data_IF_368406369943
#
_entry.id   IF_368406369943
#
_cell.length_a   1.000
_cell.length_b   1.000
_cell.length_c   1.000
_cell.angle_alpha   90.00
_cell.angle_beta   90.00
_cell.angle_gamma   90.00
#
_symmetry.space_group_name_H-M   'P 1'
#
loop_
_entity.id
_entity.type
_entity.pdbx_description
1 polymer ?
#
# COMPACT_ATOMS: atom_id res chain seq x y z
N UNK A 1 26.39 16.37 26.72
CA UNK A 1 26.41 14.98 26.94
C UNK A 1 25.69 14.07 26.92
N UNK A 2 24.50 14.49 27.11
CA UNK A 2 23.41 13.72 27.71
C UNK A 2 22.75 13.00 26.90
N UNK A 3 23.09 13.05 25.54
CA UNK A 3 22.21 12.43 24.19
C UNK A 3 23.00 11.46 24.13
N UNK A 4 24.54 10.86 24.30
CA UNK A 4 25.04 9.70 24.10
C UNK A 4 24.93 8.31 24.97
N UNK A 5 24.88 9.12 26.40
CA UNK A 5 24.46 8.29 27.76
C UNK A 5 22.67 7.58 27.38
N UNK A 6 21.44 8.42 26.63
CA UNK A 6 20.58 8.27 26.69
C UNK A 6 21.09 6.75 25.74
N UNK A 7 21.30 7.49 24.65
CA UNK A 7 21.47 6.22 23.37
C UNK A 7 22.19 4.56 23.82
N UNK A 8 22.69 4.94 24.77
CA UNK A 8 23.69 4.15 25.45
C UNK A 8 22.70 3.20 26.04
N UNK A 9 22.00 3.73 27.41
CA UNK A 9 21.03 2.96 27.94
C UNK A 9 19.67 2.43 27.41
N UNK A 10 19.08 3.01 25.99
CA UNK A 10 18.40 2.70 25.09
C UNK A 10 18.87 1.51 24.13
N UNK A 11 20.04 1.44 24.07
CA UNK A 11 20.91 0.17 23.46
C UNK A 11 20.31 -1.28 24.44
N UNK A 12 20.91 -0.73 25.54
CA UNK A 12 20.97 -2.01 26.47
C UNK A 12 19.40 -1.79 26.54
N UNK A 13 18.46 -1.44 26.50
CA UNK A 13 17.10 -1.86 26.40
C UNK A 13 16.68 -2.52 25.70
N UNK A 14 17.10 -2.40 24.39
CA UNK A 14 16.61 -2.83 23.01
C UNK A 14 17.63 -4.49 23.22
N UNK A 15 18.29 -4.55 23.43
CA UNK A 15 19.58 -5.90 23.39
C UNK A 15 18.97 -6.73 24.66
N UNK A 16 17.80 -6.17 26.18
CA UNK A 16 17.48 -7.05 26.35
C UNK A 16 15.79 -7.52 26.28
N UNK A 17 15.43 -6.56 25.66
CA UNK A 17 14.05 -6.96 24.43
C UNK A 17 14.21 -8.29 23.37
N UNK A 18 15.52 -8.12 22.92
CA UNK A 18 15.68 -8.80 22.01
C UNK A 18 16.09 -10.25 22.40
N UNK A 19 16.59 -10.49 23.90
CA UNK A 19 16.92 -11.72 24.44
C UNK A 19 15.54 -12.46 25.11
N UNK A 20 14.76 -11.72 25.23
CA UNK A 20 13.30 -11.81 25.24
C UNK A 20 12.80 -12.29 24.06
N UNK A 21 12.88 -12.06 23.23
CA UNK A 21 12.44 -12.33 22.24
C UNK A 21 13.19 -13.58 21.73
N UNK A 22 14.17 -13.71 21.64
CA UNK A 22 14.98 -15.00 21.54
C UNK A 22 14.36 -16.15 22.71
N UNK A 23 14.21 -15.46 23.73
CA UNK A 23 13.85 -16.91 24.17
C UNK A 23 12.12 -17.37 24.55
N UNK A 24 11.37 -16.25 24.00
CA UNK A 24 10.10 -16.88 23.57
C UNK A 24 9.67 -17.44 21.95
N UNK A 25 11.27 -16.86 20.82
CA UNK A 25 11.35 -18.11 19.64
C UNK A 25 11.84 -19.39 20.13
N UNK A 26 12.70 -19.55 21.29
CA UNK A 26 12.80 -21.01 21.55
C UNK A 26 12.24 -21.69 22.33
N UNK A 27 11.02 -20.89 23.11
CA UNK A 27 9.90 -21.90 23.17
C UNK A 27 9.13 -21.87 22.54
N UNK A 28 8.61 -21.03 21.59
CA UNK A 28 7.71 -21.39 20.40
C UNK A 28 8.04 -22.16 19.63
N UNK A 29 7.20 -23.13 18.74
CA UNK A 29 7.68 -24.09 17.63
C UNK A 29 7.63 -23.85 16.53
N UNK A 30 8.32 -24.57 15.72
CA UNK A 30 8.80 -23.42 14.38
C UNK A 30 7.84 -22.66 13.25
N UNK A 31 6.70 -23.77 13.28
CA UNK A 31 5.61 -23.60 12.46
C UNK A 31 4.30 -22.83 13.16
N UNK A 32 4.33 -22.11 13.72
CA UNK A 32 3.35 -21.04 14.28
C UNK A 32 3.30 -19.31 13.76
N UNK A 33 2.08 -19.18 13.40
CA UNK A 33 2.33 -17.70 12.78
C UNK A 33 2.65 -16.62 13.69
N UNK A 34 3.32 -17.43 14.79
CA UNK A 34 3.27 -16.19 16.23
C UNK A 34 4.62 -16.60 15.71
N UNK A 35 5.72 -17.41 15.63
CA UNK A 35 7.11 -17.65 15.42
C UNK A 35 7.30 -16.64 14.25
N UNK A 36 6.92 -16.59 13.56
CA UNK A 36 7.07 -16.05 12.36
C UNK A 36 6.83 -14.42 12.60
N UNK A 37 6.14 -14.31 13.73
CA UNK A 37 5.99 -12.61 13.72
C UNK A 37 7.02 -12.43 14.37
N UNK A 38 7.56 -13.33 15.95
CA UNK A 38 8.36 -13.07 16.48
C UNK A 38 9.95 -12.94 15.87
N UNK A 39 10.22 -13.66 14.36
CA UNK A 39 11.18 -14.00 13.82
C UNK A 39 11.75 -12.28 13.13
N UNK A 40 10.15 -11.80 12.88
CA UNK A 40 10.28 -10.80 11.86
C UNK A 40 10.41 -9.67 13.34
N UNK A 41 10.25 -9.51 13.83
CA UNK A 41 10.43 -8.17 15.17
C UNK A 41 11.57 -8.61 15.56
N UNK A 42 12.58 -9.48 15.54
CA UNK A 42 13.73 -10.08 16.16
C UNK A 42 14.52 -9.26 15.13
N UNK A 43 14.55 -9.49 13.93
CA UNK A 43 15.37 -8.59 12.79
C UNK A 43 15.25 -7.12 12.81
N UNK A 44 14.11 -6.73 13.17
CA UNK A 44 13.39 -5.10 13.20
C UNK A 44 14.74 -4.52 14.80
N UNK A 45 14.17 -5.49 15.75
CA UNK A 45 15.26 -5.18 17.11
C UNK A 45 16.97 -5.00 16.86
N UNK A 46 17.37 -5.87 15.67
CA UNK A 46 18.39 -6.01 15.31
C UNK A 46 18.97 -4.89 14.55
N UNK A 47 18.08 -4.52 13.61
CA UNK A 47 18.13 -3.58 12.76
C UNK A 47 18.54 -2.10 13.43
N UNK A 48 17.57 -2.05 14.65
CA UNK A 48 17.76 -0.63 15.22
C UNK A 48 18.51 -0.66 16.32
N UNK A 49 19.26 -1.84 16.95
CA UNK A 49 20.36 -2.05 17.28
C UNK A 49 21.64 -1.49 16.66
N UNK A 50 21.60 -2.08 15.55
CA UNK A 50 22.51 -2.04 14.84
C UNK A 50 22.66 0.12 14.33
N UNK A 51 21.74 0.53 14.15
CA UNK A 51 21.58 1.87 13.87
C UNK A 51 22.13 2.99 14.98
N UNK A 52 21.55 2.33 16.11
CA UNK A 52 22.01 2.93 17.15
C UNK A 52 23.27 2.85 17.60
N UNK A 53 24.42 1.64 17.28
CA UNK A 53 25.65 1.52 17.73
C UNK A 53 26.14 1.84 16.62
N UNK A 54 25.99 2.15 15.44
CA UNK A 54 26.60 3.12 14.78
C UNK A 54 26.64 4.68 14.49
N UNK A 55 25.26 5.01 15.10
CA UNK A 55 25.18 6.66 15.75
C UNK A 55 25.98 6.48 17.61
N UNK A 56 26.31 5.97 18.07
CA UNK A 56 27.38 5.97 19.24
C UNK A 56 28.46 5.47 18.45
N UNK A 57 28.85 5.37 17.70
CA UNK A 57 30.68 5.22 17.01
C UNK A 57 31.08 6.14 16.43
N UNK A 58 29.94 6.71 15.57
CA UNK A 58 30.06 8.11 15.32
C UNK A 58 30.34 8.97 16.05
N UNK A 59 29.71 8.95 17.32
CA UNK A 59 29.39 10.07 18.13
C UNK A 59 30.64 10.17 18.84
N UNK A 60 31.58 9.19 19.08
CA UNK A 60 33.04 9.33 19.82
C UNK A 60 34.02 10.02 19.40
N UNK A 61 34.18 10.37 19.77
CA UNK A 61 35.45 11.54 18.66
C UNK A 61 37.21 10.90 19.04
N UNK A 62 37.24 10.91 17.46
CA UNK A 62 38.32 10.03 17.23
C UNK A 62 39.90 11.07 17.41
N UNK A 63 40.68 10.68 18.07
CA UNK A 63 41.55 11.32 18.43
C UNK A 63 42.58 11.50 17.34
N UNK A 64 43.39 12.12 16.49
CA UNK A 64 44.13 12.64 14.69
C UNK A 64 45.58 11.74 15.10
N UNK A 65 45.66 10.57 14.84
CA UNK A 65 47.08 10.17 14.65
C UNK A 65 47.28 10.19 12.78
N UNK A 66 47.55 11.32 12.36
CA UNK A 66 48.83 10.99 11.50
C UNK A 66 48.83 10.10 10.34
N UNK A 67 48.52 10.72 8.73
CA UNK A 67 49.30 10.47 7.79
C UNK A 67 49.85 8.85 7.14
N UNK A 68 49.73 9.13 6.06
CA UNK A 68 50.31 8.98 4.86
C UNK A 68 49.53 9.19 3.73
N UNK A 69 50.76 10.10 2.86
CA UNK A 69 50.02 10.77 0.93
C UNK A 69 51.16 10.15 0.37
N UNK A 70 50.54 9.42 -0.86
CA UNK A 70 51.98 9.80 -2.07
C UNK A 70 51.16 9.48 -3.00
N UNK A 71 50.63 10.69 -3.98
CA UNK A 71 51.30 11.16 -4.71
C UNK A 71 52.19 10.88 -6.24
N UNK A 72 51.54 11.62 -7.13
CA UNK A 72 52.38 11.68 -8.47
C UNK A 72 51.85 10.28 -9.81
N UNK A 73 51.70 10.32 -10.79
CA UNK A 73 51.95 11.58 -11.92
C UNK A 73 51.96 11.18 -12.92
N UNK A 74 51.10 11.93 -14.33
CA UNK A 74 52.08 12.27 -15.81
C UNK A 74 51.43 11.17 -16.59
N UNK A 75 51.13 12.14 -18.04
CA UNK A 75 51.30 11.66 -19.42
C UNK A 75 50.00 11.72 -19.70
N UNK A 76 49.55 11.94 -20.70
CA UNK A 76 50.26 13.36 -21.90
C UNK A 76 49.53 13.03 -23.38
N UNK A 77 48.97 13.92 -23.84
CA UNK A 77 48.79 14.42 -25.60
C UNK A 77 47.84 13.35 -26.44
N UNK A 78 47.09 13.66 -27.03
CA UNK A 78 47.14 14.25 -28.95
C UNK A 78 46.17 13.01 -29.75
N UNK A 79 45.55 12.84 -30.95
CA UNK A 79 45.47 14.15 -31.37
C UNK A 79 44.20 13.57 -32.78
N UNK A 80 43.76 14.12 -33.09
CA UNK A 80 42.84 14.80 -34.52
C UNK A 80 42.80 13.72 -35.56
N UNK A 81 41.65 13.70 -35.92
CA UNK A 81 40.80 13.82 -37.50
C UNK A 81 39.78 13.55 -37.54
N UNK A 82 39.15 14.73 -37.94
CA UNK A 82 38.75 15.87 -39.07
C UNK A 82 38.01 14.80 -40.06
N UNK A 83 36.69 15.44 -40.57
CA UNK A 83 35.90 14.71 -41.35
C UNK A 83 36.30 15.01 -42.89
N UNK A 84 35.59 14.21 -44.30
CA UNK A 84 34.65 15.49 -45.04
C UNK A 84 33.46 14.54 -45.25
N UNK A 85 32.02 15.22 -45.92
CA UNK A 85 31.42 15.87 -46.35
C UNK A 85 31.28 14.95 -47.74
N UNK A 86 29.98 15.16 -48.30
CA UNK A 86 29.56 14.66 -49.78
C UNK A 86 27.86 14.35 -49.69
N UNK A 87 27.40 15.02 -49.66
CA UNK A 87 25.72 15.31 -50.28
C UNK A 87 25.82 15.36 -52.00
N UNK A 88 24.76 15.76 -52.11
CA UNK A 88 23.08 15.26 -52.25
C UNK A 88 23.05 14.54 -53.63
N UNK A 89 22.19 13.37 -54.32
CA UNK A 89 21.53 12.59 -55.13
C UNK A 89 20.42 12.53 -55.14
N UNK A 90 19.39 13.50 -55.98
CA UNK A 90 18.12 13.47 -56.29
C UNK A 90 17.85 12.71 -57.67
N UNK A 91 16.83 12.25 -57.39
CA UNK A 91 16.56 10.98 -58.84
C UNK A 91 15.21 10.31 -58.41
N UNK A 92 14.25 11.38 -59.59
CA UNK A 92 12.68 10.80 -59.77
C UNK A 92 13.25 9.85 -60.60
N UNK A 93 12.44 8.77 -60.52
CA UNK A 93 11.78 8.18 -61.83
C UNK A 93 10.03 7.75 -61.56
N UNK A 94 9.15 7.60 -63.19
CA UNK A 94 7.99 7.46 -62.85
C UNK A 94 7.77 6.15 -63.39
N UNK A 95 6.37 5.47 -63.13
CA UNK A 95 5.80 4.53 -64.20
C UNK A 95 6.34 3.05 -63.83
N UNK A 96 5.45 1.86 -63.51
CA UNK A 96 5.78 0.53 -63.55
C UNK A 96 4.41 -0.41 -63.32
N UNK A 97 3.52 -0.32 -63.78
CA UNK A 97 2.17 -1.03 -63.57
C UNK A 97 2.33 -2.34 -63.78
N UNK A 98 2.54 -3.17 -62.39
CA UNK A 98 2.94 -4.76 -63.01
C UNK A 98 1.91 -5.16 -61.66
N UNK A 99 1.11 -6.04 -62.05
CA UNK A 99 0.19 -6.86 -61.12
C UNK A 99 0.81 -7.88 -60.76
N UNK A 100 0.56 -8.22 -59.63
CA UNK A 100 1.15 -9.18 -59.09
C UNK A 100 0.51 -10.09 -58.18
N UNK A 101 0.52 -11.47 -57.89
CA UNK A 101 -1.16 -11.85 -58.07
C UNK A 101 -0.83 -12.64 -56.32
N UNK A 102 -2.04 -12.50 -55.60
CA UNK A 102 -2.82 -12.96 -54.92
C UNK A 102 -1.73 -14.34 -54.04
N UNK A 103 -0.94 -13.37 -53.11
CA UNK A 103 -0.06 -14.74 -52.20
C UNK A 103 -0.98 -14.39 -51.61
N UNK A 104 -1.34 -16.26 -51.80
CA UNK A 104 -2.23 -17.03 -50.69
C UNK A 104 -1.39 -17.12 -49.57
N UNK A 105 -2.01 -16.87 -48.06
CA UNK A 105 -1.60 -16.45 -47.19
C UNK A 105 -0.62 -18.37 -46.64
N UNK A 106 0.95 -18.09 -46.72
CA UNK A 106 1.05 -19.42 -46.35
C UNK A 106 0.62 -19.56 -45.03
N UNK A 107 0.28 -20.53 -44.34
CA UNK A 107 -0.31 -21.04 -42.89
C UNK A 107 0.88 -20.78 -42.12
N UNK A 108 0.93 -19.32 -41.13
CA UNK A 108 2.03 -19.17 -40.28
C UNK A 108 2.01 -20.22 -39.12
N UNK A 109 3.55 -20.43 -38.71
CA UNK A 109 3.24 -21.40 -37.76
C UNK A 109 2.40 -20.98 -36.27
N UNK A 110 1.51 -21.96 -36.12
CA UNK A 110 0.61 -21.54 -34.68
C UNK A 110 1.32 -21.65 -33.62
N UNK A 111 1.96 -20.88 -33.63
CA UNK A 111 2.36 -20.27 -31.76
C UNK A 111 1.71 -20.93 -31.27
N UNK A 112 2.11 -20.59 -29.69
CA UNK A 112 1.74 -21.16 -28.39
C UNK A 112 0.52 -20.08 -28.05
N UNK A 113 0.57 -18.75 -28.82
CA UNK A 113 0.00 -17.33 -28.56
C UNK A 113 -1.19 -17.23 -29.21
N UNK A 114 -1.32 -17.87 -29.76
CA UNK A 114 -2.91 -17.74 -31.07
C UNK A 114 -4.11 -17.51 -30.26
N UNK A 115 -3.83 -19.01 -28.98
CA UNK A 115 -5.28 -18.75 -28.31
C UNK A 115 -5.80 -18.02 -27.19
N UNK A 116 -4.88 -16.66 -26.94
CA UNK A 116 -4.84 -15.31 -26.07
C UNK A 116 -5.36 -14.60 -27.37
N UNK A 117 -5.62 -14.41 -28.52
CA UNK A 117 -5.73 -13.20 -29.20
C UNK A 117 -7.79 -13.33 -29.03
N UNK A 118 -7.53 -12.06 -28.79
CA UNK A 118 -9.38 -11.75 -28.30
C UNK A 118 -9.55 -11.83 -27.31
N UNK A 119 -9.05 -12.49 -26.25
CA UNK A 119 -9.22 -12.69 -25.00
C UNK A 119 -8.98 -11.21 -24.17
N UNK A 120 -9.83 -10.87 -23.29
CA UNK A 120 -9.51 -9.58 -22.46
C UNK A 120 -8.61 -9.95 -21.54
N UNK A 121 -7.75 -8.93 -21.01
CA UNK A 121 -6.84 -8.50 -19.83
C UNK A 121 -6.45 -7.58 -18.90
N UNK A 122 -6.42 -7.44 -18.34
CA UNK A 122 -5.14 -6.32 -17.84
C UNK A 122 -4.23 -6.09 -17.36
N UNK A 123 -3.76 -5.23 -17.94
CA UNK A 123 -2.40 -4.56 -18.45
C UNK A 123 -1.84 -3.46 -17.69
N UNK A 124 -0.82 -3.48 -17.54
CA UNK A 124 -0.23 -2.56 -16.11
C UNK A 124 0.66 -1.55 -16.97
N UNK A 125 -0.14 -0.43 -17.08
CA UNK A 125 0.78 0.97 -17.84
C UNK A 125 1.04 1.88 -17.23
N UNK A 126 2.27 2.45 -16.97
CA UNK A 126 2.65 3.13 -15.64
C UNK A 126 2.11 3.22 -14.22
N UNK A 127 2.44 2.06 -13.91
CA UNK A 127 1.80 1.69 -12.60
C UNK A 127 0.01 1.71 -12.84
N UNK A 128 -0.55 2.32 -13.62
CA UNK A 128 -2.00 1.89 -13.45
C UNK A 128 -2.64 0.52 -14.12
N UNK A 129 -3.44 0.31 -13.90
CA UNK A 129 -4.10 -1.40 -14.41
C UNK A 129 -5.80 -0.98 -15.32
N UNK A 130 -5.45 -1.26 -16.62
CA UNK A 130 -6.09 -0.54 -17.77
C UNK A 130 -6.72 -2.69 -18.39
N UNK A 131 -8.28 -2.07 -18.64
CA UNK A 131 -8.56 -3.40 -19.25
C UNK A 131 -8.64 -3.33 -20.68
N UNK A 132 -7.76 -4.26 -21.41
CA UNK A 132 -7.07 -4.61 -22.66
C UNK A 132 -7.88 -5.64 -23.60
N UNK A 133 -7.71 -5.74 -24.84
CA UNK A 133 -8.15 -6.34 -25.76
C UNK A 133 -6.89 -7.30 -26.41
N UNK A 134 -6.12 -8.40 -26.58
CA UNK A 134 -5.02 -8.54 -27.28
C UNK A 134 -5.22 -8.90 -28.87
N UNK A 135 -4.80 -7.92 -28.84
CA UNK A 135 -4.86 -8.06 -31.23
C UNK A 135 -3.67 -8.84 -31.13
N UNK A 136 -2.95 -8.93 -31.33
CA UNK A 136 -1.42 -9.58 -31.65
C UNK A 136 -0.12 -10.00 -30.42
N UNK A 137 0.44 -11.44 -30.60
CA UNK A 137 1.28 -11.70 -29.92
C UNK A 137 2.73 -11.71 -31.16
N UNK A 138 3.89 -10.85 -30.54
CA UNK A 138 5.19 -11.14 -31.27
C UNK A 138 6.34 -11.71 -30.49
N UNK A 139 6.94 -12.78 -31.05
CA UNK A 139 7.96 -12.77 -30.36
C UNK A 139 9.09 -12.48 -30.80
N UNK A 140 10.29 -11.25 -29.67
CA UNK A 140 10.98 -11.17 -30.04
C UNK A 140 12.56 -12.32 -30.61
N UNK A 141 13.27 -11.77 -31.16
CA UNK A 141 14.85 -12.22 -31.28
C UNK A 141 15.17 -13.12 -30.43
N UNK A 142 15.47 -12.33 -29.10
CA UNK A 142 15.38 -12.84 -27.92
C UNK A 142 14.63 -13.64 -27.43
N UNK A 143 13.80 -14.05 -27.41
CA UNK A 143 12.77 -15.27 -26.89
C UNK A 143 11.41 -14.19 -25.98
N UNK A 144 11.44 -13.12 -26.17
CA UNK A 144 10.76 -12.33 -25.50
C UNK A 144 8.97 -11.97 -25.78
N UNK A 145 8.10 -12.79 -25.15
CA UNK A 145 6.63 -12.47 -25.84
C UNK A 145 6.33 -11.41 -25.32
N UNK A 146 5.89 -10.49 -26.45
CA UNK A 146 5.36 -9.55 -26.87
C UNK A 146 3.80 -8.97 -26.91
N UNK A 147 2.82 -8.79 -26.38
CA UNK A 147 1.18 -8.60 -26.84
C UNK A 147 1.47 -7.31 -27.20
N UNK A 148 0.65 -7.03 -28.55
CA UNK A 148 -0.15 -5.66 -28.67
C UNK A 148 -1.15 -5.87 -28.19
N UNK A 149 -1.65 -4.96 -27.31
CA UNK A 149 -3.16 -4.86 -26.83
C UNK A 149 -3.59 -3.76 -27.24
N UNK A 150 -5.07 -3.79 -27.26
CA UNK A 150 -6.00 -2.61 -27.72
C UNK A 150 -6.63 -1.58 -26.14
N UNK A 151 -6.22 -1.09 -25.73
CA UNK A 151 -6.62 -0.50 -24.21
C UNK A 151 -7.91 -0.28 -24.60
N UNK A 152 -8.87 0.04 -23.89
CA UNK A 152 -10.86 0.10 -23.94
C UNK A 152 -10.55 1.42 -23.11
N UNK A 153 -11.51 2.30 -23.56
CA UNK A 153 -11.59 3.73 -22.87
C UNK A 153 -10.27 4.84 -23.81
N UNK A 154 -9.66 4.07 -24.31
CA UNK A 154 -8.40 4.73 -25.18
C UNK A 154 -8.03 4.48 -26.66
N UNK A 155 -8.84 3.33 -27.01
CA UNK A 155 -8.91 2.86 -28.46
C UNK A 155 -7.05 2.85 -29.02
N UNK A 156 -6.25 2.98 -28.32
CA UNK A 156 -4.72 2.83 -27.89
C UNK A 156 -3.98 1.52 -28.68
N UNK A 157 -3.67 1.58 -29.17
CA UNK A 157 -2.86 0.00 -29.29
C UNK A 157 -1.49 0.28 -28.62
N UNK A 158 -1.15 -0.88 -27.36
CA UNK A 158 -0.37 -0.71 -26.79
C UNK A 158 0.53 -1.97 -26.59
N UNK A 159 2.18 -1.97 -27.14
CA UNK A 159 3.15 -2.80 -26.96
C UNK A 159 3.67 -3.53 -25.52
N UNK A 160 2.81 -4.39 -24.80
CA UNK A 160 3.35 -4.48 -23.40
C UNK A 160 4.10 -6.03 -23.53
N UNK A 161 4.66 -6.27 -22.00
CA UNK A 161 5.54 -7.60 -22.19
C UNK A 161 4.47 -8.42 -21.70
N UNK A 162 4.17 -9.57 -21.88
CA UNK A 162 3.51 -11.05 -21.66
C UNK A 162 3.51 -10.94 -20.39
N UNK A 163 4.34 -10.83 -19.47
CA UNK A 163 4.62 -10.95 -17.97
C UNK A 163 3.83 -9.54 -17.36
N UNK A 164 3.50 -8.54 -18.06
CA UNK A 164 2.86 -7.50 -17.42
C UNK A 164 1.04 -7.35 -17.29
N UNK A 165 0.78 -8.33 -18.59
CA UNK A 165 -0.64 -9.12 -18.95
C UNK A 165 -1.31 -10.11 -17.78
N UNK A 166 -2.33 -9.66 -17.21
CA UNK A 166 -2.91 -10.44 -16.13
C UNK A 166 -3.97 -10.91 -17.03
N UNK A 167 -4.35 -12.14 -17.27
CA UNK A 167 -5.41 -12.74 -17.96
C UNK A 167 -6.49 -12.99 -16.40
N UNK A 168 -7.72 -12.44 -17.28
CA UNK A 168 -8.87 -12.08 -16.44
C UNK A 168 -9.33 -13.56 -16.84
N UNK A 169 -10.03 -14.27 -15.18
CA UNK A 169 -10.81 -15.83 -15.39
C UNK A 169 -11.86 -15.51 -15.79
N UNK A 170 -12.14 -15.88 -16.72
CA UNK A 170 -13.60 -16.59 -17.63
C UNK A 170 -14.75 -16.93 -16.54
N UNK A 171 -15.75 -16.45 -16.36
CA UNK A 171 -16.50 -17.13 -15.40
C UNK A 171 -17.52 -18.20 -15.45
N UNK A 172 -17.21 -19.41 -15.13
CA UNK A 172 -18.06 -20.41 -15.30
C UNK A 172 -19.78 -20.60 -15.79
N UNK A 173 -20.56 -20.27 -17.10
CA UNK A 173 -21.50 -20.17 -17.36
C UNK A 173 -22.40 -20.73 -16.01
N UNK A 174 -22.12 -21.65 -15.04
CA UNK A 174 -22.92 -22.04 -13.69
C UNK A 174 -23.16 -20.73 -13.28
N UNK A 175 -22.85 -19.84 -13.32
CA UNK A 175 -22.21 -19.13 -11.86
C UNK A 175 -22.96 -17.58 -12.85
N UNK A 176 -23.59 -17.75 -14.07
CA UNK A 176 -23.79 -16.45 -14.87
C UNK A 176 -25.63 -16.78 -15.29
N UNK A 177 -26.55 -17.20 -13.82
CA UNK A 177 -27.55 -17.59 -14.20
C UNK A 177 -28.28 -15.93 -14.67
N UNK A 178 -29.12 -15.83 -15.88
CA UNK A 178 -29.93 -14.61 -16.25
C UNK A 178 -30.79 -14.41 -15.36
N UNK A 179 -31.22 -12.89 -14.96
CA UNK A 179 -31.20 -12.52 -14.19
C UNK A 179 -30.54 -12.08 -12.61
N UNK A 180 -29.36 -12.67 -12.67
CA UNK A 180 -28.02 -12.72 -11.94
C UNK A 180 -27.60 -11.44 -12.25
N UNK A 181 -27.13 -10.21 -10.84
CA UNK A 181 -26.39 -9.06 -10.85
C UNK A 181 -24.63 -9.35 -10.55
N UNK A 182 -24.01 -8.77 -11.77
CA UNK A 182 -22.59 -9.18 -11.94
C UNK A 182 -21.84 -8.12 -12.45
N UNK A 183 -20.86 -7.84 -12.66
CA UNK A 183 -19.96 -6.62 -13.16
C UNK A 183 -20.02 -7.05 -14.48
N UNK A 184 -19.76 -5.84 -15.64
CA UNK A 184 -19.07 -6.14 -16.88
C UNK A 184 -18.45 -4.91 -17.08
N UNK A 185 -17.45 -4.80 -17.95
CA UNK A 185 -16.54 -3.87 -18.64
C UNK A 185 -17.41 -3.07 -19.91
N UNK A 186 -17.22 -2.02 -19.38
CA UNK A 186 -17.66 -1.29 -20.73
C UNK A 186 -16.84 -1.14 -21.54
N UNK A 187 -17.09 -1.62 -22.99
CA UNK A 187 -16.40 -1.24 -24.19
C UNK A 187 -15.68 0.13 -23.99
N UNK A 188 -16.39 1.53 -24.35
CA UNK A 188 -16.81 2.67 -23.33
C UNK A 188 -15.43 3.50 -23.25
N UNK A 189 -15.27 2.67 -21.78
CA UNK A 189 -14.13 3.54 -20.74
C UNK A 189 -13.84 2.21 -20.29
N UNK A 190 -13.65 1.19 -20.01
CA UNK A 190 -12.89 -0.29 -20.19
C UNK A 190 -13.12 -0.20 -18.33
N UNK A 191 -14.18 1.06 -17.83
CA UNK A 191 -14.64 0.22 -16.40
C UNK A 191 -15.54 -0.63 -16.35
N UNK A 192 -15.34 -1.02 -15.02
CA UNK A 192 -16.41 -2.12 -14.70
C UNK A 192 -17.54 -1.62 -13.79
N UNK A 193 -18.84 -2.19 -14.04
CA UNK A 193 -19.77 -1.46 -14.18
C UNK A 193 -20.72 -2.62 -13.93
N UNK A 194 -21.82 -2.16 -12.79
CA UNK A 194 -22.98 -3.40 -12.38
C UNK A 194 -23.77 -3.64 -13.11
N UNK A 195 -24.14 -5.08 -14.17
CA UNK A 195 -24.53 -5.35 -14.90
C UNK A 195 -26.10 -6.55 -14.85
N UNK A 196 -27.21 -6.24 -15.01
CA UNK A 196 -27.79 -8.01 -15.35
C UNK A 196 -27.56 -8.76 -16.46
N UNK A 197 -27.43 -9.78 -16.06
CA UNK A 197 -27.24 -11.10 -17.42
C UNK A 197 -28.77 -10.95 -17.75
N UNK A 198 -29.29 -10.87 -19.03
CA UNK A 198 -30.80 -11.09 -19.79
C UNK A 198 -30.67 -12.33 -20.55
N UNK A 199 -29.76 -12.68 -21.11
CA UNK A 199 -29.30 -13.54 -21.86
C UNK A 199 -28.25 -14.33 -21.90
N UNK A 200 -28.02 -15.77 -22.09
CA UNK A 200 -26.70 -16.46 -22.75
C UNK A 200 -26.82 -16.89 -23.69
N UNK A 201 -25.27 -16.23 -24.32
CA UNK A 201 -25.24 -16.53 -26.15
C UNK A 201 -24.06 -17.79 -26.15
N UNK A 202 -24.12 -18.66 -27.16
CA UNK A 202 -22.76 -19.24 -27.27
C UNK A 202 -21.28 -18.32 -27.52
N UNK A 203 -21.57 -17.36 -27.92
CA UNK A 203 -20.20 -16.75 -27.41
C UNK A 203 -20.10 -15.53 -26.50
N UNK A 204 -21.39 -15.02 -25.69
CA UNK A 204 -20.92 -14.08 -24.60
C UNK A 204 -22.23 -14.12 -23.87
N UNK A 205 -22.60 -13.18 -23.36
CA UNK A 205 -23.77 -12.64 -22.61
C UNK A 205 -24.53 -11.36 -22.91
N UNK A 206 -25.74 -11.19 -23.06
CA UNK A 206 -26.62 -10.09 -23.16
C UNK A 206 -26.37 -9.59 -21.88
N UNK A 207 -26.34 -8.69 -21.29
CA UNK A 207 -26.19 -7.71 -20.69
C UNK A 207 -27.03 -6.68 -20.39
N UNK A 208 -27.66 -5.76 -19.52
CA UNK A 208 -28.13 -4.57 -19.13
C UNK A 208 -27.63 -3.73 -18.07
N UNK A 209 -26.98 -2.78 -18.44
CA UNK A 209 -26.44 -2.32 -17.24
C UNK A 209 -27.25 -1.44 -16.29
N UNK A 210 -27.70 -1.47 -15.14
CA UNK A 210 -28.17 -0.89 -14.40
C UNK A 210 -28.53 0.69 -14.30
N UNK A 211 -27.35 1.15 -15.25
CA UNK A 211 -27.34 2.63 -14.56
C UNK A 211 -27.70 3.46 -15.78
N UNK A 212 -27.75 2.89 -17.04
CA UNK A 212 -28.37 2.90 -18.32
C UNK A 212 -29.47 2.55 -18.64
N UNK A 213 -29.70 1.36 -18.45
CA UNK A 213 -30.85 0.62 -19.00
C UNK A 213 -30.13 -0.27 -20.75
N UNK A 214 -29.65 0.16 -21.19
CA UNK A 214 -28.82 -0.31 -22.39
C UNK A 214 -28.18 -1.57 -21.77
N UNK A 215 -28.68 -2.16 -23.18
CA UNK A 215 -27.86 -3.81 -23.99
C UNK A 215 -26.94 -3.38 -24.11
N UNK A 216 -25.98 -4.56 -23.67
CA UNK A 216 -24.86 -4.95 -24.42
C UNK A 216 -24.32 -6.07 -24.36
N UNK A 217 -23.65 -6.44 -24.98
CA UNK A 217 -23.16 -7.91 -25.71
C UNK A 217 -21.55 -8.02 -25.30
N UNK A 218 -21.38 -8.50 -24.56
CA UNK A 218 -20.28 -8.85 -23.83
C UNK A 218 -19.65 -10.49 -23.67
N UNK A 219 -18.28 -10.51 -23.95
CA UNK A 219 -17.77 -11.74 -23.94
C UNK A 219 -17.55 -12.45 -22.67
N UNK A 220 -17.35 -13.56 -22.32
CA UNK A 220 -16.93 -14.71 -21.14
C UNK A 220 -15.99 -14.36 -20.66
N UNK A 221 -14.90 -13.92 -20.97
CA UNK A 221 -14.05 -12.73 -20.12
C UNK A 221 -13.82 -11.28 -19.57
N UNK A 222 -14.91 -11.06 -20.35
CA UNK A 222 -15.76 -9.55 -19.61
C UNK A 222 -16.44 -9.18 -18.33
N UNK A 223 -17.05 -10.72 -17.99
CA UNK A 223 -17.95 -10.65 -16.39
C UNK A 223 -16.67 -11.10 -15.81
N UNK A 224 -17.38 -10.32 -14.61
CA UNK A 224 -16.56 -11.12 -13.27
C UNK A 224 -18.10 -10.67 -11.95
N UNK A 225 -18.22 -11.78 -10.93
CA UNK A 225 -18.70 -11.76 -9.59
C UNK A 225 -18.43 -10.38 -9.30
N UNK A 226 -19.68 -9.73 -8.90
CA UNK A 226 -19.38 -8.52 -7.91
C UNK A 226 -18.57 -9.51 -6.04
N UNK A 227 -17.42 -9.57 -6.19
CA UNK A 227 -16.61 -9.25 -4.97
C UNK A 227 -17.44 -8.31 -4.76
N UNK A 228 -18.36 -8.81 -3.44
CA UNK A 228 -18.20 -7.53 -2.42
C UNK A 228 -16.84 -7.27 -2.21
N UNK A 229 -16.63 -5.89 -2.03
CA UNK A 229 -15.74 -5.01 -1.01
C UNK A 229 -16.13 -5.38 0.06
N UNK A 230 -16.55 -6.07 0.87
CA UNK A 230 -16.87 -7.03 1.80
C UNK A 230 -15.68 -7.93 2.25
N UNK A 231 -14.72 -7.53 2.58
CA UNK A 231 -13.89 -9.10 2.86
C UNK A 231 -14.66 -10.00 3.49
N UNK A 232 -14.67 -11.46 2.84
CA UNK A 232 -15.60 -12.22 3.40
C UNK A 232 -16.51 -12.79 2.21
N UNK A 233 -17.15 -13.16 1.28
CA UNK A 233 -17.73 -13.73 1.00
C UNK A 233 -17.89 -14.65 -0.62
N UNK A 234 -17.46 -15.33 -0.32
CA UNK A 234 -17.10 -16.47 -1.32
C UNK A 234 -16.26 -18.32 -0.96
N UNK A 235 -16.76 -18.36 0.47
CA UNK A 235 -16.45 -19.27 1.32
C UNK A 235 -16.48 -19.46 2.86
N UNK A 236 -17.10 -18.61 3.13
CA UNK A 236 -17.51 -18.63 4.63
C UNK A 236 -19.13 -19.44 4.82
N UNK A 237 -19.12 -20.24 4.91
CA UNK A 237 -20.60 -20.62 5.28
C UNK A 237 -21.23 -20.00 6.11
N UNK A 238 -22.38 -19.43 5.97
CA UNK A 238 -23.12 -18.56 7.12
C UNK A 238 -22.96 -19.08 8.74
N UNK A 239 -22.16 -18.85 9.18
CA UNK A 239 -21.85 -19.07 10.55
C UNK A 239 -22.94 -18.79 11.79
N UNK A 240 -23.48 -19.63 12.07
CA UNK A 240 -24.82 -18.98 13.02
C UNK A 240 -24.70 -18.33 13.93
N UNK A 241 -24.89 -17.05 14.29
CA UNK A 241 -24.49 -16.63 15.17
C UNK A 241 -25.53 -16.39 16.79
N UNK A 242 -24.65 -17.15 17.95
CA UNK A 242 -25.45 -17.45 19.42
C UNK A 242 -24.96 -16.44 20.28
N UNK A 243 -26.05 -16.15 20.84
CA UNK A 243 -25.67 -14.54 21.85
C UNK A 243 -25.49 -16.03 23.09
N UNK A 244 -25.05 -15.58 23.79
CA UNK A 244 -24.53 -16.34 24.95
C UNK A 244 -25.45 -15.12 26.14
N UNK A 245 -26.39 -15.83 26.96
CA UNK A 245 -26.86 -14.99 28.19
C UNK A 245 -26.13 -13.64 28.72
N UNK A 246 -25.26 -13.78 28.41
CA UNK A 246 -23.95 -12.04 28.95
C UNK A 246 -24.36 -11.18 27.99
N UNK A 247 -24.65 -11.26 26.87
CA UNK A 247 -24.81 -10.66 25.53
C UNK A 247 -23.77 -10.56 24.23
N UNK A 248 -23.00 -11.87 25.07
CA UNK A 248 -21.83 -12.02 24.28
C UNK A 248 -22.17 -12.47 22.52
N UNK A 249 -21.69 -12.31 21.56
CA UNK A 249 -22.03 -12.96 20.18
C UNK A 249 -20.75 -13.68 19.76
N UNK A 250 -21.19 -15.01 20.06
CA UNK A 250 -20.07 -16.39 19.79
C UNK A 250 -20.32 -17.25 18.60
N UNK A 251 -19.56 -17.40 17.53
CA UNK A 251 -20.07 -17.84 16.47
C UNK A 251 -20.20 -19.22 16.91
N UNK A 252 -21.18 -19.93 16.17
CA UNK A 252 -21.79 -21.24 16.61
C UNK A 252 -20.78 -22.69 16.69
N UNK A 253 -19.71 -22.28 15.39
CA UNK A 253 -18.52 -23.84 15.18
C UNK A 253 -17.95 -23.58 16.42
N UNK A 254 -17.63 -22.10 17.26
CA UNK A 254 -16.92 -22.33 18.53
C UNK A 254 -17.34 -22.94 19.88
N UNK A 255 -18.73 -22.99 19.83
CA UNK A 255 -19.20 -23.85 20.86
C UNK A 255 -19.00 -25.13 20.98
N UNK A 256 -18.34 -25.50 22.51
CA UNK A 256 -18.07 -26.85 22.65
C UNK A 256 -19.54 -27.99 22.91
N UNK A 257 -19.00 -28.29 22.01
CA UNK A 257 -20.06 -29.90 22.28
C UNK A 257 -19.83 -30.69 23.46
N UNK A 258 -20.08 -31.53 23.42
CA UNK A 258 -20.22 -32.27 24.75
C UNK A 258 -19.20 -33.71 24.26
N UNK A 259 -19.47 -34.05 22.73
CA UNK A 259 -18.51 -35.11 22.62
C UNK A 259 -17.52 -34.58 21.91
N UNK A 260 -17.11 -33.11 22.14
CA UNK A 260 -15.46 -32.98 21.71
C UNK A 260 -14.12 -33.10 22.42
N UNK A 261 -13.46 -33.92 21.74
CA UNK A 261 -11.92 -34.26 22.71
C UNK A 261 -11.08 -33.16 23.55
N UNK A 262 -10.72 -33.04 24.28
CA UNK A 262 -9.84 -32.68 25.64
C UNK A 262 -9.28 -31.33 25.11
N UNK A 263 -8.56 -31.43 24.16
CA UNK A 263 -7.80 -30.58 23.32
C UNK A 263 -8.39 -29.50 22.49
N UNK A 264 -9.62 -30.11 22.23
CA UNK A 264 -10.34 -29.11 21.10
C UNK A 264 -10.99 -28.34 21.88
N UNK A 265 -11.80 -29.10 23.15
CA UNK A 265 -12.61 -28.14 23.78
C UNK A 265 -11.31 -26.89 24.58
N UNK A 266 -10.24 -27.00 24.47
CA UNK A 266 -9.30 -26.06 25.01
C UNK A 266 -8.99 -25.01 24.20
N UNK A 267 -9.13 -25.47 23.03
CA UNK A 267 -8.65 -24.40 21.77
C UNK A 267 -10.14 -23.68 21.77
N UNK A 268 -11.23 -24.51 21.32
CA UNK A 268 -12.18 -23.43 21.51
C UNK A 268 -12.74 -22.58 22.60
N UNK A 269 -12.24 -22.89 23.70
CA UNK A 269 -12.77 -22.00 25.05
C UNK A 269 -11.43 -21.00 25.09
N UNK A 270 -9.94 -21.47 24.14
CA UNK A 270 -9.31 -20.24 24.08
C UNK A 270 -9.61 -19.27 23.15
N UNK A 271 -10.27 -19.52 21.85
CA UNK A 271 -10.83 -18.73 21.26
C UNK A 271 -12.21 -18.01 21.42
N UNK A 272 -12.75 -18.85 22.70
CA UNK A 272 -14.15 -18.10 22.60
C UNK A 272 -13.77 -16.82 24.07
N UNK A 273 -12.48 -17.19 24.41
CA UNK A 273 -11.90 -16.26 25.69
C UNK A 273 -11.90 -15.17 25.03
N UNK A 274 -10.79 -15.11 23.85
CA UNK A 274 -10.06 -13.65 22.99
C UNK A 274 -11.72 -13.61 22.51
N UNK A 275 -12.33 -13.82 21.61
CA UNK A 275 -13.42 -13.02 21.04
C UNK A 275 -14.09 -12.62 22.40
N UNK A 276 -14.51 -12.75 23.50
CA UNK A 276 -15.47 -12.35 23.88
C UNK A 276 -14.23 -11.23 24.88
N UNK A 277 -13.37 -10.84 25.12
CA UNK A 277 -12.02 -10.20 25.30
C UNK A 277 -12.10 -8.86 24.45
N UNK A 278 -12.24 -9.40 23.23
CA UNK A 278 -12.00 -8.70 22.14
C UNK A 278 -13.82 -7.49 22.17
N UNK A 279 -14.69 -8.23 22.26
CA UNK A 279 -15.79 -7.69 22.54
C UNK A 279 -16.29 -6.77 23.53
N UNK A 280 -15.68 -7.09 24.70
CA UNK A 280 -15.39 -6.52 26.12
C UNK A 280 -14.39 -5.40 25.73
N UNK A 281 -13.31 -5.17 25.08
CA UNK A 281 -12.32 -4.09 24.66
C UNK A 281 -13.56 -3.30 23.80
N UNK A 282 -13.74 -3.78 22.78
CA UNK A 282 -14.52 -2.75 21.37
C UNK A 282 -16.19 -2.25 22.54
N UNK A 283 -16.56 -2.87 23.12
CA UNK A 283 -17.71 -2.07 23.99
C UNK A 283 -17.05 -1.13 24.85
N UNK A 284 -15.83 -1.36 25.48
CA UNK A 284 -15.44 -0.40 26.33
C UNK A 284 -14.51 0.83 25.22
N UNK A 285 -13.67 0.60 24.36
CA UNK A 285 -13.52 1.57 23.47
C UNK A 285 -14.98 2.50 22.88
N UNK A 286 -15.91 1.94 22.35
CA UNK A 286 -17.03 2.87 21.87
C UNK A 286 -17.71 3.59 23.07
N UNK A 287 -17.76 3.13 23.95
CA UNK A 287 -18.05 3.82 25.78
C UNK A 287 -16.90 5.23 25.65
N UNK A 288 -15.63 4.99 25.83
CA UNK A 288 -14.68 5.98 25.79
C UNK A 288 -14.60 6.84 24.79
N UNK A 289 -15.30 6.38 23.50
CA UNK A 289 -15.08 6.95 22.41
C UNK A 289 -16.35 8.39 21.83
N UNK A 290 -17.12 7.57 22.49
CA UNK A 290 -18.60 8.31 22.86
C UNK A 290 -19.00 9.12 23.90
N UNK A 291 -17.77 8.85 25.35
CA UNK A 291 -17.48 10.59 26.05
C UNK A 291 -16.54 10.99 25.67
N UNK A 292 -15.46 10.58 24.89
CA UNK A 292 -14.36 11.52 24.15
C UNK A 292 -15.26 12.56 23.09
N UNK A 293 -15.72 12.33 22.27
CA UNK A 293 -17.07 12.77 21.70
C UNK A 293 -17.72 13.49 22.07
N UNK A 294 -18.24 13.31 23.32
CA UNK A 294 -19.47 14.26 24.35
C UNK A 294 -17.99 14.96 25.01
N UNK A 295 -16.84 15.19 25.47
CA UNK A 295 -16.76 16.31 26.00
C UNK A 295 -15.56 16.91 24.55
N UNK A 296 -15.54 16.77 24.14
CA UNK A 296 -15.30 17.51 22.74
C UNK A 296 -16.54 18.20 22.13
N UNK A 297 -17.83 17.77 22.28
CA UNK A 297 -18.46 18.89 22.04
C UNK A 297 -19.16 19.64 22.84
N UNK A 298 -19.05 19.54 24.14
CA UNK A 298 -18.87 20.21 25.07
C UNK A 298 -17.96 21.31 25.50
N UNK A 299 -16.71 21.06 25.23
CA UNK A 299 -15.36 21.98 24.79
C UNK A 299 -15.61 23.16 23.52
N UNK A 300 -16.29 22.46 22.87
CA UNK A 300 -16.88 23.40 21.41
C UNK A 300 -17.91 24.04 21.66
N UNK A 301 -18.94 23.95 22.46
CA UNK A 301 -20.06 24.84 22.93
C UNK A 301 -19.47 25.82 24.53
N UNK A 302 -18.92 25.69 24.75
CA UNK A 302 -17.76 26.61 25.73
C UNK A 302 -17.12 27.51 25.08
N UNK A 303 -16.41 27.51 23.89
CA UNK A 303 -15.66 28.21 23.15
C UNK A 303 -16.30 29.15 22.32
N UNK A 304 -18.04 28.88 22.17
CA UNK A 304 -18.85 29.49 21.45
C UNK A 304 -19.03 30.92 22.48
N UNK A 305 -18.76 30.72 23.85
CA UNK A 305 -19.51 31.76 24.49
C UNK A 305 -18.39 32.84 24.89
N UNK A 306 -17.31 32.48 24.49
CA UNK A 306 -15.90 33.70 25.16
C UNK A 306 -15.71 34.34 24.20
N UNK A 307 -16.91 35.57 23.55
CA UNK A 307 -16.80 36.10 22.55
C UNK A 307 -17.04 38.09 23.15
N UNK A 308 -17.92 37.80 24.45
CA UNK A 308 -18.01 39.21 25.16
C UNK A 308 -18.38 38.71 26.63
N UNK A 309 -17.14 39.74 27.35
CA UNK A 309 -17.57 40.56 28.82
C UNK A 309 -17.73 39.35 29.88
N UNK A 310 -16.32 39.39 30.56
CA UNK A 310 -15.89 39.61 31.92
C UNK A 310 -14.80 39.97 32.50
N UNK A 311 -14.34 41.35 32.85
CA UNK A 311 -13.25 41.57 33.72
C UNK A 311 -12.97 40.54 34.36
N UNK A 312 -11.51 40.22 34.32
CA UNK A 312 -11.12 39.05 35.14
C UNK A 312 -11.27 39.78 37.40
N UNK A 313 -11.83 38.71 38.12
CA UNK A 313 -11.87 39.30 39.51
C UNK A 313 -10.60 39.27 39.97
N UNK A 314 -9.20 38.96 39.38
CA UNK A 314 -7.72 38.95 39.44
C UNK A 314 -7.17 40.20 38.72
N UNK A 315 -7.90 40.77 38.38
CA UNK A 315 -6.92 42.05 37.67
C UNK A 315 -7.33 43.24 38.66
N UNK A 316 -6.52 43.16 39.32
CA UNK A 316 -6.67 44.34 40.20
C UNK A 316 -6.37 45.73 39.67
N UNK A 317 -6.85 46.88 39.61
CA UNK A 317 -7.15 48.36 39.41
C UNK A 317 -5.61 48.44 39.83
N UNK A 318 -4.25 49.01 39.08
CA UNK A 318 -3.44 49.32 39.27
C UNK A 318 -3.37 51.10 39.88
N UNK A 319 -4.11 51.64 41.07
CA UNK A 319 -3.97 52.81 41.41
C UNK A 319 -4.56 52.93 42.86
N UNK A 320 -3.44 52.83 43.53
CA UNK A 320 -3.33 52.79 44.96
C UNK A 320 -2.00 52.92 45.35
N UNK A 321 -1.65 54.33 45.90
CA UNK A 321 -0.43 54.41 46.21
C UNK A 321 -0.81 55.33 47.92
N UNK A 322 0.10 54.57 48.70
CA UNK A 322 -0.18 55.20 49.90
C UNK A 322 1.41 54.09 50.87
N UNK A 323 2.41 55.11 50.74
CA UNK A 323 3.67 54.44 51.51
C UNK A 323 4.13 54.44 52.83
N UNK A 324 4.98 53.66 53.41
CA UNK A 324 5.72 53.96 54.44
C UNK A 324 7.43 53.21 54.54
N UNK A 325 8.38 54.32 54.61
CA UNK A 325 9.57 54.10 55.00
C UNK A 325 10.16 53.38 55.38
N UNK A 326 11.50 53.79 53.94
CA UNK A 326 13.08 53.45 55.35
C UNK A 326 14.08 52.55 54.73
N UNK A 327 15.16 52.62 54.46
CA UNK A 327 16.74 52.14 54.66
C UNK A 327 16.99 51.09 54.03
N UNK A 328 17.88 50.92 53.05
CA UNK A 328 19.37 50.71 53.04
C UNK A 328 19.84 49.59 51.63
N UNK A 329 19.84 50.31 51.18
CA UNK A 329 21.31 51.07 50.85
C UNK A 329 22.17 49.01 50.82
N UNK A 330 22.62 48.81 49.04
CA UNK A 330 23.96 48.68 48.56
C UNK A 330 23.86 48.16 47.20
N UNK A 331 24.74 49.55 46.67
CA UNK A 331 25.80 48.86 45.00
C UNK A 331 26.30 48.08 44.97
N UNK A 332 26.24 47.35 44.27
CA UNK A 332 27.76 46.88 43.18
C UNK A 332 27.60 46.88 41.42
N UNK A 333 28.14 48.04 41.33
CA UNK A 333 28.79 48.25 40.05
C UNK A 333 29.75 46.87 39.33
N UNK A 334 30.22 46.55 38.37
CA UNK A 334 31.37 46.71 37.40
C UNK A 334 31.00 45.65 35.96
N UNK A 335 30.48 46.79 35.34
CA UNK A 335 31.50 47.11 34.10
C UNK A 335 32.43 46.38 33.25
N UNK A 336 32.20 45.70 31.83
CA UNK A 336 32.88 45.52 31.08
C UNK A 336 32.60 44.75 29.81
N UNK A 337 31.92 45.27 29.00
CA UNK A 337 32.82 45.49 27.32
C UNK A 337 33.34 43.82 26.88
N UNK A 338 33.77 43.26 26.49
CA UNK A 338 33.38 43.55 24.56
C UNK A 338 33.85 43.06 23.91
N UNK A 339 33.57 43.11 22.57
CA UNK A 339 33.83 42.10 20.98
C UNK A 339 33.34 41.42 20.80
N UNK A 340 32.22 41.50 19.47
CA UNK A 340 32.49 40.31 18.61
C UNK A 340 33.35 40.46 17.58
N UNK A 341 33.56 39.58 16.85
CA UNK A 341 33.92 39.46 15.52
C UNK A 341 34.31 38.31 14.86
N UNK A 342 33.47 38.63 13.46
CA UNK A 342 33.06 37.22 12.43
C UNK A 342 34.66 36.45 12.42
N UNK A 343 34.40 35.35 11.98
CA UNK A 343 34.33 35.11 10.46
C UNK A 343 33.63 33.61 10.19
#
# INVERSE_FOLDING_TARGET
MDDNEDKAAQLEEYKAQLEVVDETLAATEEDDETAQQLRDARNDLVEVITLLEQSLKASKPVEPASSSSAAASTGAAASSSVLPFGAPGTGQSLAGDVAFPEQQAAPQPRGRGHELLGRTCEVSIQGSWFNAEIFSIRRDERGVDRAVLTVFGQNERKEVRLADVKMLRPLPPAQCLPGTKLQAISTLDGLWYDVVVEEHTDKGYLVRFTDYNTQDEVKFDQIRQKVAKSGIAAGKRAVKEVITPGGYVIPEHFLVKPEDTDEVKAKKKRKIHHVKNQQKDERLETEAAKKATGWQKFAQKNRKVGGMGKQSIFASSDNARIGHTGSAMFQNNSSSSSSGIRR
#
